data_IF_079107134785
#
_entry.id   IF_079107134785
#
_cell.length_a   1.000
_cell.length_b   1.000
_cell.length_c   1.000
_cell.angle_alpha   90.00
_cell.angle_beta   90.00
_cell.angle_gamma   90.00
#
_symmetry.space_group_name_H-M   'P 1'
#
loop_
_entity.id
_entity.type
_entity.pdbx_description
1 polymer ?
#
# COMPACT_ATOMS: atom_id res chain seq x y z
N UNK A 1 -5.98 17.53 9.07
CA UNK A 1 -6.24 16.96 10.03
C UNK A 1 -6.23 15.10 8.79
N UNK A 2 -5.24 14.26 9.81
CA UNK A 2 -4.79 13.15 9.54
C UNK A 2 -5.37 12.07 10.12
N UNK A 3 -6.27 11.08 9.51
CA UNK A 3 -7.24 10.28 10.06
C UNK A 3 -6.99 8.34 10.18
N UNK A 4 -6.84 7.94 11.37
CA UNK A 4 -6.02 6.94 11.62
C UNK A 4 -7.27 5.80 11.76
N UNK A 5 -6.79 4.82 11.37
CA UNK A 5 -7.48 3.63 11.59
C UNK A 5 -7.19 2.39 12.22
N UNK A 6 -7.33 1.34 12.37
CA UNK A 6 -7.34 0.13 12.63
C UNK A 6 -7.76 -0.78 11.49
N UNK A 7 -6.85 -1.74 10.76
CA UNK A 7 -7.34 -2.23 9.72
C UNK A 7 -6.96 -3.48 9.91
N UNK A 8 -7.79 -4.47 9.27
CA UNK A 8 -7.54 -5.93 8.65
C UNK A 8 -7.41 -6.61 7.19
N UNK A 9 -6.98 -7.24 6.80
CA UNK A 9 -7.10 -7.95 5.68
C UNK A 9 -8.60 -9.14 6.33
N UNK A 10 -9.49 -9.12 5.17
CA UNK A 10 -10.55 -10.06 5.01
C UNK A 10 -10.05 -11.51 4.60
N UNK A 11 -9.72 -11.25 3.07
CA UNK A 11 -9.17 -12.49 2.41
C UNK A 11 -7.61 -12.04 2.13
N UNK A 12 -6.35 -12.77 1.78
CA UNK A 12 -5.07 -12.73 1.22
C UNK A 12 -5.57 -12.20 -0.37
N UNK A 13 -5.78 -12.94 -0.82
CA UNK A 13 -6.59 -12.17 -2.35
C UNK A 13 -6.93 -10.66 -2.35
N UNK A 14 -7.31 -10.03 -1.66
CA UNK A 14 -7.22 -8.83 -1.40
C UNK A 14 -6.14 -7.93 -1.42
N UNK A 15 -5.02 -8.52 -1.63
CA UNK A 15 -3.58 -7.99 -1.84
C UNK A 15 -3.63 -7.93 -3.44
N UNK A 16 -3.80 -6.91 -4.39
CA UNK A 16 -3.88 -7.18 -5.68
C UNK A 16 -2.43 -6.82 -6.20
N UNK A 17 -1.91 -5.85 -5.88
CA UNK A 17 -0.78 -5.70 -6.35
C UNK A 17 0.69 -5.10 -5.09
N UNK A 18 1.69 -4.35 -5.17
CA UNK A 18 3.01 -4.63 -4.07
C UNK A 18 2.82 -3.21 -3.47
N UNK A 19 1.67 -2.41 -4.21
CA UNK A 19 1.20 -1.17 -3.16
C UNK A 19 -0.44 -0.78 -3.13
N UNK A 20 -1.34 -1.71 -3.54
CA UNK A 20 -2.67 -1.81 -3.77
C UNK A 20 -3.16 -2.90 -3.56
N UNK A 21 -3.70 -2.22 -2.32
CA UNK A 21 -5.22 -3.72 -1.37
C UNK A 21 -6.36 -3.12 -1.24
N UNK A 22 -6.95 -4.01 -0.91
CA UNK A 22 -8.66 -3.76 -0.04
C UNK A 22 -8.50 -4.67 1.04
N UNK A 23 -9.31 -3.64 1.75
CA UNK A 23 -9.00 -4.11 3.43
C UNK A 23 -10.21 -3.38 4.36
N UNK A 24 -10.90 -4.18 5.34
CA UNK A 24 -11.77 -3.47 6.36
C UNK A 24 -10.72 -2.36 7.33
N UNK A 25 -11.66 -1.39 7.37
CA UNK A 25 -11.32 -0.79 8.47
C UNK A 25 -12.24 -0.47 9.76
N UNK A 26 -11.88 -0.28 11.22
CA UNK A 26 -12.40 -0.06 12.19
C UNK A 26 -13.15 1.27 12.02
N UNK A 27 -14.34 1.93 12.04
CA UNK A 27 -14.84 3.27 12.48
C UNK A 27 -14.96 3.68 14.07
N UNK A 28 -14.99 2.37 14.59
CA UNK A 28 -16.00 2.32 16.12
C UNK A 28 -17.19 1.55 16.14
N UNK A 29 -17.53 1.39 17.32
CA UNK A 29 -18.80 1.56 17.51
C UNK A 29 -19.72 -0.18 16.75
N UNK A 30 -18.27 -1.15 16.67
CA UNK A 30 -18.41 -2.47 15.97
C UNK A 30 -19.25 -2.23 14.56
N UNK A 31 -18.76 -0.94 13.61
CA UNK A 31 -18.90 -0.07 12.49
C UNK A 31 -17.57 -0.59 11.48
N UNK A 32 -17.83 -1.27 10.38
CA UNK A 32 -16.75 -1.66 9.57
C UNK A 32 -16.76 -0.94 8.16
N UNK A 33 -15.96 -0.89 7.57
CA UNK A 33 -16.16 -0.44 6.40
C UNK A 33 -14.98 -1.02 5.36
N UNK A 34 -15.54 -1.63 3.84
CA UNK A 34 -14.49 -1.87 3.42
C UNK A 34 -13.72 -0.81 2.23
N UNK A 35 -12.41 -0.52 2.25
CA UNK A 35 -12.01 0.29 1.57
C UNK A 35 -10.67 -0.32 0.49
N UNK A 36 -10.26 0.51 -0.48
CA UNK A 36 -9.36 0.09 -1.72
C UNK A 36 -8.22 1.16 -0.99
N UNK A 37 -7.01 0.76 -0.69
CA UNK A 37 -5.53 1.64 -0.31
C UNK A 37 -4.96 1.44 -1.20
N UNK A 38 -4.14 2.30 -1.55
CA UNK A 38 -2.80 2.42 -2.23
C UNK A 38 -1.72 3.22 -1.29
N UNK A 39 -0.90 3.01 -0.81
CA UNK A 39 -0.09 3.40 0.08
C UNK A 39 0.95 4.12 -0.64
N UNK A 40 1.00 5.39 0.16
CA UNK A 40 1.34 6.77 -0.05
C UNK A 40 3.22 6.59 -0.16
N UNK A 41 3.94 7.02 -1.07
CA UNK A 41 4.97 7.28 -0.86
C UNK A 41 6.33 6.03 -1.99
N UNK A 42 5.68 5.22 -2.11
CA UNK A 42 5.95 4.18 -3.28
C UNK A 42 5.26 4.04 -4.66
N UNK A 43 6.22 3.30 -5.51
CA UNK A 43 5.49 3.15 -6.27
C UNK A 43 6.24 1.33 -7.09
N UNK A 44 5.42 0.15 -7.14
CA UNK A 44 5.99 -0.96 -7.14
C UNK A 44 5.89 -1.46 -8.36
N UNK A 45 6.87 -2.58 -8.58
CA UNK A 45 6.55 -2.98 -10.32
C UNK A 45 5.37 -3.61 -10.55
N UNK A 46 5.12 -3.41 -11.81
CA UNK A 46 3.61 -3.94 -12.42
C UNK A 46 3.83 -5.29 -12.42
N UNK A 47 2.37 -5.85 -12.12
CA UNK A 47 2.04 -7.21 -11.98
C UNK A 47 1.53 -7.20 -13.92
N UNK A 48 0.56 -6.73 -14.34
CA UNK A 48 0.29 -6.96 -15.41
C UNK A 48 0.79 -6.46 -16.60
N UNK A 49 1.95 -6.58 -16.48
CA UNK A 49 3.12 -6.21 -18.01
C UNK A 49 3.39 -7.39 -18.63
N UNK A 50 3.72 -7.22 -20.10
CA UNK A 50 4.54 -8.38 -20.76
C UNK A 50 5.96 -8.18 -20.49
N UNK A 51 6.67 -7.67 -19.81
CA UNK A 51 8.06 -7.64 -19.00
C UNK A 51 8.16 -8.74 -18.11
N UNK A 52 8.47 -10.12 -18.39
CA UNK A 52 9.05 -10.96 -17.22
C UNK A 52 9.49 -10.59 -16.19
N UNK A 53 10.56 -10.19 -16.37
CA UNK A 53 10.70 -9.15 -15.03
C UNK A 53 10.36 -8.74 -14.23
N UNK A 54 9.86 -7.40 -14.97
CA UNK A 54 9.09 -6.55 -13.75
C UNK A 54 7.41 -7.12 -13.14
N UNK A 55 6.93 -8.23 -14.21
CA UNK A 55 6.38 -8.99 -13.34
C UNK A 55 6.27 -9.82 -12.05
N UNK A 56 7.27 -10.53 -12.52
CA UNK A 56 8.56 -11.17 -11.45
C UNK A 56 8.52 -10.52 -9.86
N UNK A 57 9.16 -9.46 -10.34
CA UNK A 57 9.90 -8.31 -9.23
C UNK A 57 8.02 -7.52 -8.72
N UNK A 58 7.33 -7.69 -9.73
CA UNK A 58 5.63 -7.49 -8.92
C UNK A 58 5.26 -7.95 -7.56
N UNK A 59 5.27 -9.33 -8.46
CA UNK A 59 4.07 -10.31 -7.46
C UNK A 59 5.36 -11.01 -6.29
N UNK A 60 6.93 -10.54 -6.36
CA UNK A 60 7.46 -10.57 -5.23
C UNK A 60 6.91 -9.64 -4.08
N UNK A 61 6.70 -8.15 -4.53
CA UNK A 61 6.55 -7.13 -3.71
C UNK A 61 5.03 -6.86 -2.81
N UNK A 62 3.97 -7.78 -3.91
CA UNK A 62 2.76 -8.18 -3.57
C UNK A 62 2.33 -9.06 -2.50
N UNK A 63 3.35 -10.63 -2.70
CA UNK A 63 3.87 -11.79 -1.74
C UNK A 63 4.71 -11.35 -0.88
N UNK A 64 5.07 -10.60 -0.57
CA UNK A 64 6.03 -9.99 0.83
C UNK A 64 4.89 -9.11 1.38
N UNK A 65 4.35 -7.98 0.86
CA UNK A 65 3.18 -7.33 1.11
C UNK A 65 2.38 -8.23 2.09
N UNK A 66 1.54 -9.11 1.27
CA UNK A 66 0.67 -9.87 1.76
C UNK A 66 0.86 -10.85 2.74
N UNK A 67 1.99 -11.31 2.82
CA UNK A 67 2.91 -12.18 3.62
C UNK A 67 3.03 -11.49 4.94
N UNK A 68 3.60 -10.35 5.10
CA UNK A 68 3.48 -8.89 6.31
C UNK A 68 2.41 -8.82 6.83
N UNK A 69 0.94 -8.76 6.20
CA UNK A 69 -0.29 -8.33 6.19
C UNK A 69 -1.40 -9.48 7.24
N UNK A 70 -1.43 -10.52 6.12
CA UNK A 70 -1.74 -11.99 6.58
C UNK A 70 -1.92 -11.86 8.11
N UNK A 71 -3.28 -11.87 8.56
CA UNK A 71 -3.59 -12.36 9.79
C UNK A 71 -3.47 -11.88 11.21
N UNK A 72 -3.06 -10.24 10.68
CA UNK A 72 -2.26 -9.08 11.34
C UNK A 72 -3.45 -8.00 11.28
N UNK A 73 -3.53 -7.32 12.31
CA UNK A 73 -4.12 -5.88 12.67
C UNK A 73 -2.94 -4.98 12.29
N UNK A 74 -3.61 -3.65 11.64
CA UNK A 74 -2.25 -3.15 11.48
C UNK A 74 -3.09 -1.28 11.15
N UNK A 75 -2.12 -0.05 11.52
CA UNK A 75 -2.33 1.05 11.64
C UNK A 75 -2.55 1.91 9.93
N UNK A 76 -3.27 2.43 9.01
CA UNK A 76 -3.51 2.83 8.39
C UNK A 76 -3.57 4.91 8.62
N UNK A 77 -2.99 5.61 8.21
CA UNK A 77 -2.98 6.79 8.60
C UNK A 77 -3.10 7.22 6.79
N UNK A 78 -4.50 7.85 7.12
CA UNK A 78 -5.37 8.35 5.56
C UNK A 78 -4.88 9.85 5.13
N UNK A 79 -3.72 9.87 4.42
CA UNK A 79 -3.37 10.99 3.75
C UNK A 79 -4.38 11.77 2.65
N UNK A 80 -5.20 11.19 2.08
CA UNK A 80 -6.36 11.99 1.24
C UNK A 80 -6.91 11.07 0.00
N UNK A 81 -7.85 10.99 -0.82
CA UNK A 81 -8.52 10.77 -1.48
C UNK A 81 -7.40 10.53 -3.36
N UNK A 82 -7.67 9.51 -3.82
CA UNK A 82 -6.94 9.69 -5.40
C UNK A 82 -8.44 9.46 -6.11
N UNK A 83 -7.92 9.94 -7.51
CA UNK A 83 -8.97 10.26 -8.39
C UNK A 83 -9.67 8.99 -9.18
N UNK A 84 -9.23 7.90 -8.32
CA UNK A 84 -9.86 6.51 -8.54
C UNK A 84 -10.56 5.22 -7.42
N UNK A 85 -10.87 6.43 -6.74
CA UNK A 85 -11.60 5.52 -5.68
C UNK A 85 -11.04 4.91 -4.48
N UNK A 86 -9.77 5.07 -4.93
CA UNK A 86 -8.91 4.81 -3.55
C UNK A 86 -8.32 5.57 -2.49
N UNK A 87 -8.16 5.30 -1.12
CA UNK A 87 -7.59 6.39 -0.15
C UNK A 87 -5.79 6.18 -0.80
N UNK A 88 -4.93 7.17 -0.40
CA UNK A 88 -3.52 7.19 -0.01
C UNK A 88 -3.46 6.96 1.23
N UNK A 89 -2.47 6.17 1.56
CA UNK A 89 -2.33 5.68 3.28
C UNK A 89 -0.75 5.61 3.23
N UNK A 90 -0.35 6.12 4.68
CA UNK A 90 0.24 5.50 4.87
C UNK A 90 0.67 4.02 6.14
N UNK A 91 1.15 2.93 5.91
CA UNK A 91 0.92 1.89 6.72
C UNK A 91 1.95 1.59 7.95
N UNK A 92 1.50 1.18 8.50
CA UNK A 92 1.63 0.67 9.83
C UNK A 92 1.91 -0.66 10.74
N UNK A 93 2.84 -1.64 11.01
CA UNK A 93 2.50 -2.45 11.83
C UNK A 93 3.50 -2.44 13.34
N UNK A 94 2.69 -2.17 14.39
CA UNK A 94 3.40 -1.85 15.76
C UNK A 94 4.07 -0.08 15.56
N UNK A 95 5.63 -0.19 15.46
CA UNK A 95 5.97 1.09 15.39
C UNK A 95 6.44 1.23 13.59
N UNK A 96 6.37 0.16 13.41
CA UNK A 96 7.03 -0.23 11.64
C UNK A 96 6.30 0.24 10.65
N UNK A 97 6.67 1.35 10.13
CA UNK A 97 6.54 1.90 8.27
C UNK A 97 6.91 0.70 7.73
N UNK A 98 6.03 0.34 7.03
CA UNK A 98 6.13 -0.93 6.08
C UNK A 98 6.42 -0.13 5.10
N UNK A 99 6.23 1.23 4.07
CA UNK A 99 6.45 1.32 2.94
C UNK A 99 8.20 1.44 3.13
N UNK A 100 8.37 2.35 4.52
CA UNK A 100 9.98 1.86 4.21
C UNK A 100 10.62 0.86 4.60
N UNK A 101 9.97 -0.20 5.06
CA UNK A 101 10.70 -1.46 5.04
C UNK A 101 10.40 -2.21 3.53
N UNK A 102 9.89 -2.00 2.37
CA UNK A 102 9.55 -2.08 1.30
C UNK A 102 10.82 -1.51 0.31
N UNK A 103 10.77 -0.37 0.75
CA UNK A 103 11.64 0.26 -0.10
C UNK A 103 13.26 0.15 0.26
N UNK A 104 14.10 -0.56 1.24
CA UNK A 104 14.77 -0.65 1.71
C UNK A 104 15.56 -2.40 1.28
N UNK A 105 13.77 -2.93 0.60
CA UNK A 105 14.05 -4.39 -0.08
C UNK A 105 14.29 -4.56 -1.17
N UNK A 106 14.46 -3.39 -1.80
CA UNK A 106 13.88 -2.92 -3.40
C UNK A 106 12.49 -3.63 -3.97
N UNK A 107 11.42 -3.41 -3.43
CA UNK A 107 10.40 -3.90 -3.69
C UNK A 107 9.22 -2.60 -4.19
N UNK A 108 10.30 -1.73 -4.53
CA UNK A 108 9.51 -0.40 -5.46
C UNK A 108 10.48 0.89 -5.12
N UNK A 109 10.48 1.66 -6.02
CA UNK A 109 10.87 3.09 -5.73
C UNK A 109 10.12 3.81 -5.35
N UNK A 110 10.68 4.90 -4.47
CA UNK A 110 10.09 6.19 -3.61
C UNK A 110 9.29 6.97 -5.25
N UNK A 111 8.05 7.04 -4.71
CA UNK A 111 7.52 7.79 -5.83
C UNK A 111 6.37 8.58 -5.00
N UNK A 112 6.08 10.26 -5.24
CA UNK A 112 4.73 11.00 -4.59
C UNK A 112 4.01 11.73 -5.65
N UNK A 113 3.76 11.10 -6.93
CA UNK A 113 3.17 11.85 -8.12
C UNK A 113 3.48 12.05 -9.26
N UNK A 114 3.47 12.15 -10.70
CA UNK A 114 3.81 12.53 -11.78
C UNK A 114 3.48 11.09 -12.80
N UNK A 115 3.87 11.36 -14.20
CA UNK A 115 4.19 10.25 -14.91
C UNK A 115 5.80 9.79 -14.57
N UNK A 116 5.20 8.52 -15.27
CA UNK A 116 6.45 7.51 -15.36
C UNK A 116 7.37 8.00 -15.58
N UNK A 117 8.54 7.98 -15.08
CA UNK A 117 10.16 8.91 -15.84
C UNK A 117 10.29 10.03 -15.34
N UNK A 118 10.24 10.70 -14.04
CA UNK A 118 10.59 11.85 -13.40
C UNK A 118 10.26 12.11 -11.97
N UNK A 119 11.71 11.61 -11.65
CA UNK A 119 11.91 11.47 -10.15
C UNK A 119 11.39 13.39 -9.58
N UNK A 120 10.68 13.33 -9.17
CA UNK A 120 10.17 14.93 -8.84
C UNK A 120 10.62 14.55 -6.96
N UNK A 121 11.57 14.99 -6.75
CA UNK A 121 12.21 15.94 -5.78
C UNK A 121 11.67 16.20 -4.15
N UNK A 122 11.43 15.59 -3.42
CA UNK A 122 10.73 16.00 -2.33
C UNK A 122 11.04 17.61 -2.12
N UNK A 123 9.59 18.52 -2.13
CA UNK A 123 9.25 19.89 -1.75
C UNK A 123 9.22 19.79 -0.41
N UNK A 124 10.45 20.50 0.29
CA UNK A 124 10.36 20.51 1.46
C UNK A 124 9.59 21.30 2.27
#
# INVERSE_FOLDING_TARGET
MMWTYKARLEKESDVYDGDSFKVTIDLGLRVYHRVRIRLYGINTPEIKTKDKKEREAGIKARDWLRNRLKGKEFILRIRGKEKYGRWLADLYIGKRNIVKEMLKLGLGVEYYGGKRGQCKEKRK
#
